data_IF_868999702552
#
_entry.id   IF_868999702552
#
_cell.length_a   1.000
_cell.length_b   1.000
_cell.length_c   1.000
_cell.angle_alpha   90.00
_cell.angle_beta   90.00
_cell.angle_gamma   90.00
#
_symmetry.space_group_name_H-M   'P 1'
#
loop_
_entity.id
_entity.type
_entity.pdbx_description
1 polymer ?
#
# COMPACT_ATOMS: atom_id res chain seq x y z
N UNK A 1 20.14 21.38 7.30
CA UNK A 1 19.61 19.95 8.07
C UNK A 1 18.10 19.65 7.53
N UNK A 2 18.68 18.78 6.62
CA UNK A 2 16.88 18.23 6.57
C UNK A 2 15.73 17.92 7.26
N UNK A 3 14.45 18.12 7.10
CA UNK A 3 13.54 17.74 8.74
C UNK A 3 13.85 16.21 8.13
N UNK A 4 14.39 15.74 9.28
CA UNK A 4 13.49 13.99 9.70
C UNK A 4 12.28 13.80 9.26
N UNK A 5 12.12 13.42 8.46
CA UNK A 5 10.17 12.75 7.52
C UNK A 5 9.65 12.15 8.94
N UNK A 6 9.40 12.94 10.06
CA UNK A 6 8.22 12.31 11.18
C UNK A 6 7.38 11.80 10.90
N UNK A 7 7.14 10.60 10.08
CA UNK A 7 6.03 9.83 9.78
C UNK A 7 5.06 9.81 10.61
N UNK A 8 3.66 10.07 10.67
CA UNK A 8 2.67 10.63 11.39
C UNK A 8 2.33 9.20 12.37
N UNK A 9 1.75 8.90 13.28
CA UNK A 9 1.17 7.90 13.69
C UNK A 9 0.18 7.06 13.18
N UNK A 10 -0.96 8.21 12.46
CA UNK A 10 -1.45 7.98 11.57
C UNK A 10 -1.30 6.86 10.62
N UNK A 11 -0.16 7.36 9.48
CA UNK A 11 0.55 6.44 8.30
C UNK A 11 0.97 5.16 9.52
N UNK A 12 1.24 5.05 10.20
CA UNK A 12 1.96 3.65 11.11
C UNK A 12 0.82 2.75 11.44
N UNK A 13 -0.31 3.17 11.74
CA UNK A 13 -1.54 2.76 11.70
C UNK A 13 -1.95 2.13 10.89
N UNK A 14 -2.11 2.29 9.68
CA UNK A 14 -2.45 2.34 8.07
C UNK A 14 -1.04 0.59 7.86
N UNK A 15 -0.28 1.11 7.89
CA UNK A 15 1.34 0.23 7.30
C UNK A 15 1.09 -1.35 8.59
N UNK A 16 0.49 -0.68 9.66
CA UNK A 16 0.59 -2.40 10.67
C UNK A 16 -0.96 -2.80 10.60
N UNK A 17 -1.95 -2.20 9.97
CA UNK A 17 -3.09 -2.90 9.02
C UNK A 17 -3.08 -4.23 8.49
N UNK A 18 -3.71 -5.12 8.95
CA UNK A 18 -4.35 -6.30 8.34
C UNK A 18 -4.55 -6.34 7.24
N UNK A 19 -5.09 -5.58 6.48
CA UNK A 19 -6.23 -5.31 5.52
C UNK A 19 -4.85 -4.27 4.35
N UNK A 20 -3.81 -3.73 4.72
CA UNK A 20 -3.15 -2.70 4.10
C UNK A 20 -2.21 -3.95 3.27
N UNK A 21 -1.95 -3.83 2.09
CA UNK A 21 -1.30 -4.43 0.99
C UNK A 21 0.00 -4.16 0.38
N UNK A 22 0.34 -2.27 1.01
CA UNK A 22 1.55 -2.00 0.40
C UNK A 22 1.33 -1.13 -1.24
N UNK A 23 1.93 -1.53 -2.03
CA UNK A 23 2.33 -1.00 -3.29
C UNK A 23 1.95 -2.78 -3.80
N UNK A 24 0.36 -2.58 -4.51
CA UNK A 24 0.14 -4.12 -5.16
C UNK A 24 -0.71 -3.04 -6.54
N UNK A 25 -0.54 -4.26 -7.64
CA UNK A 25 -1.40 -3.63 -8.73
C UNK A 25 -2.94 -4.39 -8.34
N UNK A 26 -3.46 -3.81 -9.57
CA UNK A 26 -4.71 -4.79 -9.32
C UNK A 26 -4.89 -6.25 -10.16
N UNK A 27 -4.09 -6.37 -10.90
CA UNK A 27 -3.75 -8.14 -11.05
C UNK A 27 -3.03 -8.86 -10.03
N UNK A 28 -2.53 -8.62 -9.29
CA UNK A 28 -1.85 -9.21 -8.08
C UNK A 28 -2.57 -9.06 -7.09
N UNK A 29 -3.85 -7.81 -6.66
CA UNK A 29 -5.10 -8.13 -5.86
C UNK A 29 -5.65 -8.70 -6.03
N UNK A 30 -6.07 -8.65 -7.29
CA UNK A 30 -7.55 -9.56 -7.65
C UNK A 30 -7.60 -11.58 -7.23
N UNK A 31 -6.50 -12.31 -7.45
CA UNK A 31 -6.28 -13.22 -7.18
C UNK A 31 -6.96 -13.64 -5.81
N UNK A 32 -6.58 -12.27 -4.93
CA UNK A 32 -6.66 -12.30 -3.23
C UNK A 32 -7.60 -12.34 -2.78
N UNK A 33 -9.12 -11.69 -3.76
CA UNK A 33 -10.58 -11.52 -3.35
C UNK A 33 -11.01 -12.59 -4.10
N UNK A 34 -11.15 -13.52 -3.00
CA UNK A 34 -12.18 -14.54 -3.17
C UNK A 34 -13.65 -14.03 -3.20
N UNK A 35 -14.52 -15.20 -3.74
CA UNK A 35 -15.87 -14.49 -4.12
C UNK A 35 -16.61 -14.41 -2.64
N UNK A 36 -16.59 -13.92 -1.62
CA UNK A 36 -17.24 -13.67 -0.30
C UNK A 36 -16.98 -12.06 -0.52
N UNK A 37 -18.52 -11.44 -0.55
CA UNK A 37 -19.10 -10.45 -0.87
C UNK A 37 -18.80 -9.48 0.29
N UNK A 38 -18.54 -8.32 0.01
CA UNK A 38 -17.78 -7.33 0.45
C UNK A 38 -15.93 -7.67 1.50
N UNK A 39 -15.20 -9.16 0.57
CA UNK A 39 -14.49 -8.86 1.24
C UNK A 39 -13.12 -8.31 0.43
N UNK A 40 -11.89 -7.54 0.90
CA UNK A 40 -11.75 -6.49 0.79
C UNK A 40 -10.16 -6.48 0.83
N UNK A 41 -9.06 -5.26 0.28
CA UNK A 41 -7.80 -5.28 0.94
C UNK A 41 -7.80 -3.50 0.52
N UNK A 42 -6.69 -2.69 0.92
CA UNK A 42 -6.33 -1.96 0.46
C UNK A 42 -4.61 -1.90 0.20
N UNK A 43 -4.36 -1.10 -0.98
CA UNK A 43 -3.05 -1.29 -1.71
C UNK A 43 -2.82 0.36 -2.27
N UNK A 44 -1.37 0.67 -2.34
CA UNK A 44 -0.99 1.55 -3.20
C UNK A 44 -0.70 1.00 -4.25
N UNK A 45 -0.81 2.71 -4.84
CA UNK A 45 -0.09 2.42 -5.94
C UNK A 45 0.70 4.14 -6.37
N UNK A 46 1.34 4.14 -7.85
CA UNK A 46 2.34 5.16 -8.03
C UNK A 46 1.44 5.70 -9.39
N UNK A 47 1.07 7.19 -9.37
CA UNK A 47 0.15 7.60 -10.87
C UNK A 47 0.74 8.90 -10.65
N UNK A 48 1.47 9.16 -11.89
CA UNK A 48 2.42 10.69 -12.36
C UNK A 48 3.34 10.76 -11.26
N UNK A 49 3.91 10.41 -10.31
CA UNK A 49 4.58 10.37 -9.49
C UNK A 49 4.27 10.85 -8.30
N UNK A 50 2.40 10.30 -7.87
CA UNK A 50 1.94 10.76 -6.69
C UNK A 50 0.94 9.11 -6.43
N UNK A 51 1.57 9.14 -4.89
CA UNK A 51 0.92 8.09 -3.92
C UNK A 51 -0.43 7.59 -3.95
N UNK A 52 -1.36 6.70 -4.63
CA UNK A 52 -2.81 6.76 -4.30
C UNK A 52 -2.95 5.11 -3.57
N UNK A 53 -4.25 5.78 -2.65
CA UNK A 53 -4.44 4.43 -1.67
C UNK A 53 -6.15 4.04 -2.69
N UNK A 54 -6.10 2.91 -3.16
CA UNK A 54 -7.21 2.01 -3.76
C UNK A 54 -7.97 1.19 -2.83
N UNK A 55 -8.83 1.06 -2.58
CA UNK A 55 -9.47 -0.11 -1.98
C UNK A 55 -9.72 -1.12 -3.15
N UNK A 56 -9.41 -2.27 -3.09
CA UNK A 56 -10.01 -3.27 -4.25
C UNK A 56 -10.66 -4.70 -3.13
N UNK A 57 -12.37 -4.40 -3.55
CA UNK A 57 -13.07 -5.16 -3.20
C UNK A 57 -14.21 -6.23 -3.92
N UNK A 58 -14.05 -7.37 -3.54
CA UNK A 58 -15.40 -7.95 -4.21
C UNK A 58 -16.87 -7.79 -4.50
N UNK A 59 -17.37 -7.54 -4.60
CA UNK A 59 -19.12 -7.46 -4.62
C UNK A 59 -19.74 -7.90 -5.68
N UNK A 60 -20.59 -8.29 -5.78
CA UNK A 60 -21.92 -8.98 -6.36
C UNK A 60 -21.48 -9.52 -7.78
N UNK A 61 -20.15 -10.29 -7.90
CA UNK A 61 -20.21 -10.82 -8.75
C UNK A 61 -18.60 -10.56 -9.22
N UNK A 62 -18.26 -9.02 -9.08
CA UNK A 62 -17.15 -8.56 -9.62
C UNK A 62 -16.56 -7.86 -8.51
N UNK A 63 -15.04 -7.79 -9.35
CA UNK A 63 -14.32 -7.24 -8.23
C UNK A 63 -13.76 -5.25 -8.92
N UNK A 64 -13.73 -4.45 -7.66
CA UNK A 64 -13.88 -3.43 -7.95
C UNK A 64 -12.85 -2.75 -7.38
N UNK A 65 -12.58 -1.66 -8.02
CA UNK A 65 -11.06 -1.01 -7.24
C UNK A 65 -11.88 0.62 -7.01
N UNK A 66 -12.04 1.30 -6.02
CA UNK A 66 -12.59 2.72 -5.57
C UNK A 66 -11.03 3.30 -5.38
N UNK A 67 -10.57 4.61 -5.86
CA UNK A 67 -9.24 5.77 -5.08
C UNK A 67 -9.99 6.39 -3.83
N UNK A 68 -9.22 5.91 -2.77
CA UNK A 68 -9.47 6.88 -1.85
C UNK A 68 -8.85 7.88 -2.22
N UNK A 69 -9.79 9.54 -2.03
CA UNK A 69 -9.11 10.82 -2.66
C UNK A 69 -8.82 11.37 -1.05
N UNK A 70 -7.79 12.20 -1.74
CA UNK A 70 -7.10 12.95 -0.41
C UNK A 70 -8.07 14.32 -0.61
N UNK A 71 -8.65 15.35 0.62
CA UNK A 71 -8.97 16.59 0.25
C UNK A 71 -7.65 17.67 -0.14
N UNK A 72 -8.22 18.48 -0.69
CA UNK A 72 -7.06 20.20 -1.27
C UNK A 72 -5.87 20.12 -0.43
N UNK A 73 -6.59 20.36 0.93
CA UNK A 73 -5.83 20.86 1.63
C UNK A 73 -4.83 19.72 2.85
N UNK A 74 -4.95 18.10 2.30
CA UNK A 74 -4.40 17.38 2.90
C UNK A 74 -5.09 16.82 3.64
N UNK A 75 -5.89 16.93 4.75
CA UNK A 75 -6.26 16.93 5.87
C UNK A 75 -7.50 15.71 6.32
N UNK A 76 -8.03 15.55 5.07
CA UNK A 76 -8.64 14.31 5.36
C UNK A 76 -8.98 13.11 4.00
N UNK A 77 -9.32 11.57 4.18
CA UNK A 77 -9.32 11.29 3.01
C UNK A 77 -10.82 10.39 3.06
N UNK A 78 -11.03 10.36 1.92
CA UNK A 78 -12.63 10.37 1.59
C UNK A 78 -12.81 9.16 0.75
N UNK A 79 -13.70 8.41 0.85
CA UNK A 79 -14.49 7.21 0.03
C UNK A 79 -15.98 7.87 -0.27
N UNK A 80 -16.76 7.71 -1.04
CA UNK A 80 -17.95 8.25 -1.35
C UNK A 80 -18.29 9.76 -0.41
N UNK A 81 -17.46 10.72 -0.21
CA UNK A 81 -17.56 11.77 -0.02
C UNK A 81 -17.83 11.87 1.61
N UNK A 82 -17.44 10.24 2.07
CA UNK A 82 -17.38 10.53 3.38
C UNK A 82 -15.55 10.93 3.89
N UNK A 83 -15.78 12.17 4.57
CA UNK A 83 -14.04 12.66 4.80
C UNK A 83 -14.02 11.44 6.76
N UNK A 84 -12.58 11.37 6.49
CA UNK A 84 -11.87 11.04 7.69
C UNK A 84 -10.15 11.25 7.90
N UNK A 85 -9.79 11.54 9.05
CA UNK A 85 -8.32 11.67 9.24
C UNK A 85 -7.23 11.32 8.47
N UNK A 86 -7.75 9.95 8.73
CA UNK A 86 -6.62 8.78 8.28
C UNK A 86 -7.46 7.39 7.22
N UNK A 87 -6.89 6.79 6.53
CA UNK A 87 -7.03 5.54 5.76
C UNK A 87 -7.69 4.51 6.25
N UNK A 88 -7.14 4.52 7.40
CA UNK A 88 -7.59 3.09 8.87
C UNK A 88 -8.71 3.93 9.27
N UNK A 89 -9.03 5.05 9.58
CA UNK A 89 -10.45 5.35 10.36
C UNK A 89 -11.34 5.35 9.42
N UNK A 90 -10.82 6.03 8.06
CA UNK A 90 -11.93 5.60 6.68
C UNK A 90 -12.05 3.96 6.80
N UNK A 91 -11.29 3.29 6.22
CA UNK A 91 -11.89 2.04 6.15
C UNK A 91 -12.82 1.32 7.87
N UNK A 92 -12.17 1.84 8.59
CA UNK A 92 -12.99 1.38 10.05
C UNK A 92 -14.32 1.72 9.93
N UNK A 93 -14.65 2.87 9.26
CA UNK A 93 -15.98 3.69 9.37
C UNK A 93 -16.91 3.03 8.22
N UNK A 94 -16.41 2.59 6.59
CA UNK A 94 -17.21 2.21 5.75
C UNK A 94 -17.77 0.70 6.55
N UNK A 95 -16.67 -0.17 6.95
CA UNK A 95 -16.70 -1.70 7.67
C UNK A 95 -17.97 -1.96 8.83
N UNK A 96 -17.63 -0.74 9.51
CA UNK A 96 -18.62 -0.71 10.78
C UNK A 96 -20.32 -0.51 10.43
N UNK A 97 -19.87 0.80 9.65
CA UNK A 97 -21.63 1.08 9.36
C UNK A 97 -22.12 0.57 8.37
N UNK A 98 -21.63 -0.31 7.88
CA UNK A 98 -21.94 -0.76 6.47
C UNK A 98 -22.21 0.03 5.31
N UNK A 99 -21.81 1.73 5.75
CA UNK A 99 -21.68 2.55 4.26
C UNK A 99 -21.42 1.95 2.99
N UNK A 100 -22.22 2.30 1.77
CA UNK A 100 -21.26 1.84 0.82
C UNK A 100 -20.11 2.74 0.37
N UNK A 101 -18.70 2.41 -0.17
CA UNK A 101 -17.85 2.97 -0.35
C UNK A 101 -18.02 3.62 -1.91
N UNK A 102 -18.55 3.42 -2.45
CA UNK A 102 -19.65 3.63 -4.11
C UNK A 102 -20.86 3.53 -4.28
N UNK A 103 -21.57 4.16 -4.68
CA UNK A 103 -23.16 4.49 -4.35
C UNK A 103 -23.67 3.58 -5.83
N UNK A 104 -23.08 3.97 -7.17
CA UNK A 104 -23.52 2.97 -8.04
C UNK A 104 -23.08 1.60 -8.20
N UNK A 105 -22.21 1.24 -7.29
CA UNK A 105 -22.20 -0.22 -7.23
C UNK A 105 -22.54 -0.72 -5.72
N UNK A 106 -23.03 0.12 -5.09
CA UNK A 106 -23.49 -0.27 -3.31
C UNK A 106 -22.44 -0.87 -2.70
N UNK A 107 -21.38 -0.93 -3.15
CA UNK A 107 -20.38 -2.03 -2.60
C UNK A 107 -20.03 -1.45 -1.38
N UNK A 108 -20.20 -2.61 -0.28
CA UNK A 108 -19.92 -2.39 1.14
C UNK A 108 -18.14 -2.86 1.78
N UNK A 109 -17.73 -2.77 2.82
CA UNK A 109 -16.63 -3.60 2.99
C UNK A 109 -17.59 -4.62 4.42
N UNK A 110 -16.97 -5.84 4.23
CA UNK A 110 -17.13 -6.93 5.52
C UNK A 110 -15.99 -7.20 6.22
N UNK A 111 -15.36 -8.33 4.96
CA UNK A 111 -14.17 -8.74 5.51
C UNK A 111 -13.24 -8.82 4.77
N UNK A 112 -11.83 -8.63 5.64
CA UNK A 112 -10.35 -8.14 4.59
C UNK A 112 -9.65 -9.54 4.21
N UNK A 113 -8.69 -9.16 3.62
CA UNK A 113 -7.76 -10.35 3.05
C UNK A 113 -6.72 -9.61 4.01
N UNK A 114 -6.30 -10.93 4.53
CA UNK A 114 -4.68 -10.55 5.84
C UNK A 114 -3.77 -10.84 5.03
N UNK A 115 -2.83 -9.67 5.14
CA UNK A 115 -1.46 -9.60 5.01
C UNK A 115 -0.63 -10.84 5.29
N UNK A 116 -0.20 -11.75 4.29
CA UNK A 116 0.71 -12.82 4.78
C UNK A 116 2.11 -11.65 5.69
N UNK A 117 2.48 -12.38 6.56
CA UNK A 117 3.27 -11.93 7.42
C UNK A 117 4.59 -11.36 6.70
N UNK A 118 5.08 -12.58 5.68
CA UNK A 118 6.59 -12.18 4.92
C UNK A 118 6.39 -11.44 4.13
N UNK A 119 5.03 -10.54 4.06
CA UNK A 119 5.33 -9.49 2.96
C UNK A 119 6.28 -8.37 3.47
N UNK A 120 6.80 -7.71 2.84
CA UNK A 120 7.98 -6.47 3.69
C UNK A 120 7.70 -5.52 2.58
N UNK A 121 6.87 -4.37 2.81
CA UNK A 121 6.86 -3.54 1.93
C UNK A 121 8.03 -1.99 1.75
N UNK A 122 8.14 -1.66 0.77
CA UNK A 122 8.88 -0.66 0.32
C UNK A 122 8.62 0.41 1.12
N UNK A 123 7.86 1.15 1.85
CA UNK A 123 7.59 1.95 3.01
C UNK A 123 7.94 2.05 4.33
N UNK A 124 8.28 -0.20 4.74
CA UNK A 124 8.58 -0.08 5.84
C UNK A 124 10.29 -0.61 5.72
N UNK A 125 10.81 -0.43 4.91
CA UNK A 125 12.35 -0.79 4.75
C UNK A 125 12.85 0.57 4.06
N UNK A 126 14.19 1.23 4.68
CA UNK A 126 15.46 2.00 4.79
C UNK A 126 16.58 1.15 3.79
N UNK A 127 16.36 1.55 2.24
CA UNK A 127 17.88 1.07 1.81
C UNK A 127 18.90 1.91 2.23
N UNK A 128 20.33 1.16 2.33
CA UNK A 128 21.46 2.12 2.57
C UNK A 128 22.68 1.51 1.89
N UNK A 129 22.99 1.44 2.60
CA UNK A 129 25.12 1.34 1.66
C UNK A 129 24.96 0.02 1.18
N UNK A 130 25.82 -0.40 0.21
CA UNK A 130 26.27 -2.14 -0.30
C UNK A 130 27.33 -2.40 1.15
N UNK A 131 26.70 -3.69 1.23
CA UNK A 131 27.88 -4.69 1.94
C UNK A 131 27.93 -5.91 1.88
N UNK A 132 27.95 -6.21 0.09
CA UNK A 132 28.70 -7.11 -0.37
C UNK A 132 27.61 -7.02 -1.83
N UNK A 133 28.57 -8.14 -2.97
CA UNK A 133 27.81 -8.28 -3.83
C UNK A 133 28.20 -10.19 -3.96
N UNK A 134 26.98 -10.57 -4.86
CA UNK A 134 26.88 -12.15 -4.52
C UNK A 134 26.24 -12.82 -6.12
N UNK A 135 25.95 -14.22 -6.85
CA UNK A 135 25.79 -14.33 -7.80
C UNK A 135 24.34 -13.89 -8.51
N UNK A 136 23.33 -13.27 -7.76
CA UNK A 136 22.29 -12.63 -7.72
C UNK A 136 22.07 -11.34 -7.73
N UNK A 137 23.28 -10.80 -8.00
CA UNK A 137 23.52 -9.11 -7.65
C UNK A 137 24.11 -8.58 -6.32
N UNK A 138 23.40 -7.50 -5.95
CA UNK A 138 23.51 -6.93 -4.65
C UNK A 138 23.31 -6.94 -3.22
N UNK A 139 24.27 -6.71 -2.66
CA UNK A 139 23.88 -6.75 -1.18
C UNK A 139 24.01 -5.75 -0.39
N UNK A 140 22.30 -5.13 0.05
CA UNK A 140 23.05 -3.73 0.62
C UNK A 140 22.08 -3.81 2.24
N UNK A 141 23.15 -3.18 3.18
CA UNK A 141 22.71 -3.33 4.19
C UNK A 141 21.17 -2.21 4.35
N UNK A 142 19.56 -2.07 5.01
CA UNK A 142 18.77 -1.35 5.31
C UNK A 142 18.51 -1.63 6.53
N UNK A 143 17.09 -1.09 6.88
CA UNK A 143 16.38 -0.68 7.76
C UNK A 143 15.26 -0.94 7.71
N UNK A 144 14.66 -2.13 8.35
CA UNK A 144 13.40 -2.66 8.54
C UNK A 144 12.41 -2.19 9.72
N UNK A 145 11.54 -1.23 9.25
CA UNK A 145 10.51 -1.10 10.41
C UNK A 145 9.36 -2.18 11.12
N UNK A 146 9.44 -2.14 11.99
CA UNK A 146 8.17 -3.46 12.71
C UNK A 146 7.67 -2.76 13.90
N UNK A 147 6.47 -2.25 13.33
CA UNK A 147 5.63 -1.30 14.47
C UNK A 147 6.57 -0.10 14.87
N UNK A 148 6.49 0.29 16.46
CA UNK A 148 7.29 1.14 16.79
C UNK A 148 9.15 0.61 16.49
N UNK A 149 10.02 -0.69 15.84
CA UNK A 149 11.08 -0.68 16.61
C UNK A 149 12.01 -0.77 14.79
N UNK A 150 12.92 -0.64 15.27
CA UNK A 150 13.75 -0.43 13.79
C UNK A 150 14.94 -1.85 13.52
N UNK A 151 14.87 -2.54 13.19
CA UNK A 151 15.93 -3.66 12.80
C UNK A 151 17.14 -3.62 11.90
N UNK A 152 17.94 -3.99 11.92
CA UNK A 152 19.04 -3.95 10.75
C UNK A 152 18.57 -5.37 9.86
N UNK A 153 18.91 -5.12 8.59
CA UNK A 153 18.37 -6.00 7.63
C UNK A 153 19.60 -6.00 6.77
N UNK A 154 19.65 -6.88 5.80
CA UNK A 154 19.93 -7.51 5.01
C UNK A 154 19.35 -7.44 3.48
N UNK A 155 19.11 -6.60 2.74
CA UNK A 155 18.27 -6.24 1.33
C UNK A 155 19.21 -6.92 -0.18
N UNK A 156 18.68 -8.38 -0.52
CA UNK A 156 18.96 -8.92 -1.63
C UNK A 156 18.27 -7.67 -2.41
N UNK A 157 19.23 -6.90 -3.42
CA UNK A 157 18.30 -6.73 -4.91
C UNK A 157 19.32 -7.50 -5.93
N UNK A 158 18.12 -7.98 -6.74
CA UNK A 158 18.05 -8.84 -7.63
C UNK A 158 18.49 -8.02 -9.15
N UNK A 159 19.58 -8.31 -10.13
CA UNK A 159 19.82 -7.40 -11.08
C UNK A 159 18.67 -8.20 -12.27
N UNK A 160 17.76 -7.36 -12.07
CA UNK A 160 16.70 -6.96 -12.85
C UNK A 160 17.49 -6.60 -14.82
N UNK A 161 17.64 -7.96 -15.72
CA UNK A 161 18.17 -7.05 -17.49
C UNK A 161 17.13 -5.84 -17.45
N UNK A 162 16.87 -4.69 -17.23
CA UNK A 162 16.71 -3.48 -17.91
C UNK A 162 17.65 -2.92 -18.14
N UNK A 163 18.17 -3.06 -19.96
CA UNK A 163 18.94 -2.28 -20.74
C UNK A 163 18.58 -0.80 -20.68
N UNK A 164 19.52 -0.21 -19.66
CA UNK A 164 19.81 1.00 -19.96
C UNK A 164 19.33 1.80 -21.21
N UNK A 165 18.43 2.45 -21.80
CA UNK A 165 18.56 3.21 -23.09
C UNK A 165 19.89 4.33 -22.50
N UNK A 166 20.95 4.58 -23.46
CA UNK A 166 21.55 5.38 -23.19
C UNK A 166 20.82 6.77 -24.04
N UNK A 167 20.68 7.50 -23.44
CA UNK A 167 20.45 8.66 -24.09
C UNK A 167 21.19 9.61 -25.13
N UNK A 168 22.14 9.01 -25.41
CA UNK A 168 23.33 9.48 -25.82
C UNK A 168 23.46 9.22 -27.29
N UNK A 169 22.76 7.81 -27.63
CA UNK A 169 23.13 7.21 -28.76
C UNK A 169 22.61 7.75 -30.14
N UNK A 170 22.78 9.29 -30.81
CA UNK A 170 22.31 9.49 -31.91
C UNK A 170 23.47 10.55 -32.87
#
# INVERSE_FOLDING_TARGET
MAPATCITTAEDELINAPFYHGFQTAAEAEPLLTKDNGRFLVRLIEENGHFIYIVSVYWKGKKHHYRIFQTRHGNFFHLNGIPKRTVAALIRYHRFSQKPVNDESGACLRSYVERSHYAIYREQLTILSVIGHGEFGEVRRGKLRVGMQSIDVAVKTMITDKKGIDPNER
#
